data_IF_027445216990
#
_entry.id   IF_027445216990
#
_cell.length_a   1.000
_cell.length_b   1.000
_cell.length_c   1.000
_cell.angle_alpha   90.00
_cell.angle_beta   90.00
_cell.angle_gamma   90.00
#
_symmetry.space_group_name_H-M   'P 1'
#
loop_
_entity.id
_entity.type
_entity.pdbx_description
1 polymer ?
#
# COMPACT_ATOMS: atom_id res chain seq x y z
N UNK A 1 -46.26 -19.82 26.98
CA UNK A 1 -44.78 -20.06 27.77
C UNK A 1 -43.75 -20.15 27.01
N UNK A 2 -44.35 -21.62 25.50
CA UNK A 2 -42.62 -22.06 25.04
C UNK A 2 -41.90 -21.27 24.30
N UNK A 3 -42.93 -19.25 23.24
CA UNK A 3 -42.04 -19.29 22.56
C UNK A 3 -40.96 -17.88 23.18
N UNK A 4 -40.80 -17.98 24.44
CA UNK A 4 -40.15 -17.27 25.35
C UNK A 4 -38.25 -17.82 25.60
N UNK A 5 -39.13 -19.12 25.97
CA UNK A 5 -37.67 -19.79 26.27
C UNK A 5 -36.86 -19.61 24.63
N UNK A 6 -37.12 -20.09 23.42
CA UNK A 6 -36.47 -20.42 22.23
C UNK A 6 -35.72 -19.42 21.67
N UNK A 7 -36.08 -17.69 21.50
CA UNK A 7 -35.46 -16.72 21.65
C UNK A 7 -34.39 -16.28 22.90
N UNK A 8 -34.19 -16.57 23.92
CA UNK A 8 -33.85 -16.61 24.62
C UNK A 8 -32.18 -17.42 24.29
N UNK A 9 -32.61 -18.60 24.17
CA UNK A 9 -31.69 -19.70 23.71
C UNK A 9 -30.87 -19.42 22.66
N UNK A 10 -31.76 -18.70 21.35
CA UNK A 10 -30.94 -18.40 20.35
C UNK A 10 -30.40 -16.81 20.57
N UNK A 11 -30.95 -15.73 21.28
CA UNK A 11 -30.09 -14.83 21.83
C UNK A 11 -28.88 -15.28 22.22
N UNK A 12 -28.40 -16.49 23.43
CA UNK A 12 -27.64 -16.69 23.67
C UNK A 12 -26.44 -17.48 22.96
N UNK A 13 -26.54 -18.26 21.96
CA UNK A 13 -26.44 -19.01 20.88
C UNK A 13 -25.44 -18.02 19.83
N UNK A 14 -26.19 -16.67 19.50
CA UNK A 14 -25.45 -15.52 19.12
C UNK A 14 -24.68 -15.03 19.82
N UNK A 15 -25.06 -13.96 21.04
CA UNK A 15 -23.96 -13.91 22.17
C UNK A 15 -22.60 -14.33 21.99
N UNK A 16 -22.59 -16.14 22.08
CA UNK A 16 -21.70 -17.08 22.48
C UNK A 16 -21.01 -17.18 21.16
N UNK A 17 -21.92 -17.16 20.02
CA UNK A 17 -20.59 -17.20 18.50
C UNK A 17 -20.24 -15.97 18.43
N UNK A 18 -21.16 -14.57 18.52
CA UNK A 18 -20.01 -13.45 18.20
C UNK A 18 -18.79 -13.10 19.32
N UNK A 19 -18.39 -14.17 21.00
CA UNK A 19 -17.82 -13.71 21.48
C UNK A 19 -16.55 -15.02 21.17
N UNK A 20 -17.08 -15.74 20.43
CA UNK A 20 -16.40 -17.03 19.71
C UNK A 20 -15.88 -16.26 18.50
N UNK A 21 -14.80 -15.07 18.41
CA UNK A 21 -13.76 -14.86 17.79
C UNK A 21 -12.97 -15.30 17.90
N UNK A 22 -12.47 -16.62 17.17
CA UNK A 22 -11.00 -17.42 17.14
C UNK A 22 -10.54 -16.03 16.92
N UNK A 23 -9.42 -15.62 18.09
CA UNK A 23 -8.11 -14.98 17.25
C UNK A 23 -7.30 -15.78 15.94
N UNK A 24 -8.17 -14.83 14.75
CA UNK A 24 -7.60 -15.07 13.68
C UNK A 24 -6.72 -14.18 13.33
N UNK A 25 -5.06 -15.10 12.83
CA UNK A 25 -3.79 -14.16 13.52
C UNK A 25 -4.17 -13.11 12.65
N UNK A 26 -4.06 -11.99 12.70
CA UNK A 26 -4.16 -11.09 12.26
C UNK A 26 -2.73 -10.84 10.85
N UNK A 27 -3.78 -10.54 9.86
CA UNK A 27 -3.12 -10.38 8.25
C UNK A 27 -2.12 -9.63 8.11
N UNK A 28 -0.88 -9.41 8.54
CA UNK A 28 0.10 -8.39 8.44
C UNK A 28 -0.01 -7.50 7.17
N UNK A 29 -0.05 -8.25 5.87
CA UNK A 29 -0.11 -7.32 4.36
C UNK A 29 -1.85 -7.08 4.34
N UNK A 30 -1.84 -5.84 4.48
CA UNK A 30 -3.01 -4.75 4.57
C UNK A 30 -2.57 -3.65 3.24
N UNK A 31 -3.84 -3.04 2.85
CA UNK A 31 -4.06 -1.90 2.10
C UNK A 31 -3.34 -0.76 2.85
N UNK A 32 -2.56 0.06 2.28
CA UNK A 32 -1.48 1.20 3.34
C UNK A 32 -0.57 0.73 4.18
N UNK A 33 -0.21 -0.33 4.39
CA UNK A 33 1.21 -1.44 4.54
C UNK A 33 2.19 -0.82 4.05
N UNK A 34 3.46 0.05 4.06
CA UNK A 34 4.40 0.02 3.75
C UNK A 34 5.51 -1.54 3.95
N UNK A 35 6.14 -1.67 2.78
CA UNK A 35 6.70 -2.63 1.94
C UNK A 35 7.99 -2.36 1.14
N UNK A 36 9.07 -3.65 1.17
CA UNK A 36 10.57 -3.10 0.97
C UNK A 36 9.98 -4.37 -0.55
N UNK A 37 10.59 -4.05 -1.40
CA UNK A 37 10.82 -5.00 -2.43
C UNK A 37 11.88 -5.21 -2.59
N UNK A 38 12.10 -7.13 -2.86
CA UNK A 38 13.54 -7.79 -2.87
C UNK A 38 13.75 -7.91 -4.08
N UNK A 39 13.01 -8.42 -4.74
CA UNK A 39 13.44 -8.96 -6.11
C UNK A 39 13.10 -7.93 -7.55
N UNK A 40 13.66 -7.81 -8.37
CA UNK A 40 13.80 -7.75 -9.78
C UNK A 40 13.98 -6.50 -9.91
N UNK A 41 13.26 -4.84 -11.21
CA UNK A 41 14.08 -4.53 -11.26
C UNK A 41 13.89 -3.00 -10.27
N UNK A 42 12.86 -3.26 -9.44
CA UNK A 42 12.75 -1.93 -8.00
C UNK A 42 13.10 -2.86 -7.23
N UNK A 43 13.76 -3.71 -6.98
CA UNK A 43 14.85 -4.46 -5.52
C UNK A 43 15.30 -3.25 -4.74
N UNK A 44 15.33 -3.25 -3.28
CA UNK A 44 16.13 -2.56 -2.75
C UNK A 44 15.20 -0.98 -2.58
N UNK A 45 13.82 -0.98 -3.07
CA UNK A 45 12.95 0.28 -2.87
C UNK A 45 11.73 0.19 -2.43
N UNK A 46 11.26 1.74 -1.44
CA UNK A 46 10.22 1.42 -0.73
C UNK A 46 8.93 1.29 -1.35
N UNK A 47 7.77 0.87 -0.85
CA UNK A 47 6.29 1.04 -1.85
C UNK A 47 5.26 0.72 -0.84
N UNK A 48 4.67 1.38 -1.40
CA UNK A 48 3.03 1.13 -0.51
C UNK A 48 2.34 0.19 -1.26
N UNK A 49 1.49 -0.66 -0.34
CA UNK A 49 0.39 -1.68 -0.58
C UNK A 49 -0.55 -1.04 -0.70
N UNK A 50 -0.90 -0.71 -2.11
CA UNK A 50 -2.65 -0.83 -2.89
C UNK A 50 -3.97 -1.00 -2.64
N UNK A 51 -3.76 -2.53 -3.09
CA UNK A 51 -4.79 -3.61 -2.86
C UNK A 51 -4.04 -4.69 -2.70
N UNK A 52 -4.39 -5.68 -1.88
CA UNK A 52 -4.11 -7.17 -1.90
C UNK A 52 -4.96 -8.26 -2.44
N UNK A 53 -4.64 -9.20 -3.00
CA UNK A 53 -5.22 -10.04 -3.37
C UNK A 53 -4.48 -11.53 -2.78
N UNK A 54 -5.29 -12.10 -1.83
CA UNK A 54 -5.09 -13.04 -0.84
C UNK A 54 -5.33 -14.57 -1.80
N UNK A 55 -6.62 -14.42 -2.68
CA UNK A 55 -6.69 -15.74 -2.49
C UNK A 55 -6.48 -16.11 -4.30
N UNK A 56 -5.42 -15.22 -4.99
CA UNK A 56 -4.98 -14.92 -6.21
C UNK A 56 -6.19 -14.41 -7.01
N UNK A 57 -6.39 -14.61 -8.23
CA UNK A 57 -7.11 -13.90 -9.65
C UNK A 57 -7.04 -15.09 -10.89
N UNK A 58 -7.73 -15.33 -11.79
CA UNK A 58 -7.90 -15.67 -12.83
C UNK A 58 -6.56 -15.77 -13.67
N UNK A 59 -5.57 -14.49 -13.73
CA UNK A 59 -4.21 -14.57 -14.44
C UNK A 59 -3.50 -14.67 -13.30
N UNK A 60 -3.47 -15.21 -12.29
CA UNK A 60 -2.49 -14.99 -11.25
C UNK A 60 -3.00 -15.87 -9.82
N UNK A 61 -2.76 -18.00 -10.04
CA UNK A 61 -3.30 -18.37 -9.04
C UNK A 61 -2.77 -17.79 -7.87
N UNK A 62 -1.39 -17.69 -7.51
CA UNK A 62 -0.63 -16.88 -6.18
C UNK A 62 -1.56 -15.55 -5.42
N UNK A 63 -0.79 -15.74 -4.01
CA UNK A 63 -0.91 -14.39 -3.47
C UNK A 63 -0.42 -13.33 -3.59
N UNK A 64 -1.01 -11.95 -4.64
CA UNK A 64 0.09 -11.05 -4.67
C UNK A 64 -0.96 -9.65 -4.04
N UNK A 65 -0.11 -8.24 -4.54
CA UNK A 65 0.09 -7.31 -4.32
C UNK A 65 -0.40 -6.40 -5.36
N UNK A 66 -0.61 -5.30 -4.94
CA UNK A 66 -0.84 -4.04 -6.44
C UNK A 66 0.37 -2.99 -5.26
N UNK A 67 0.86 -2.38 -5.44
CA UNK A 67 1.89 -2.05 -4.59
C UNK A 67 2.13 -0.66 -6.07
N UNK A 68 2.18 0.57 -5.09
CA UNK A 68 2.86 1.82 -5.48
C UNK A 68 3.82 2.13 -4.71
N UNK A 69 5.30 2.29 -5.60
CA UNK A 69 6.33 2.88 -4.88
C UNK A 69 7.44 3.97 -5.48
N UNK A 70 8.38 3.81 -4.72
CA UNK A 70 9.47 5.38 -5.39
C UNK A 70 10.47 5.04 -6.44
N UNK A 71 10.75 5.15 -7.78
CA UNK A 71 12.14 4.61 -8.34
C UNK A 71 13.05 5.64 -7.88
N UNK A 72 12.34 6.90 -8.21
CA UNK A 72 13.67 8.15 -7.86
C UNK A 72 12.96 8.80 -6.79
N UNK A 73 13.88 8.32 -5.60
CA UNK A 73 13.80 8.95 -4.08
C UNK A 73 14.31 10.40 -4.77
N UNK A 74 13.35 11.21 -3.49
CA UNK A 74 13.73 12.66 -3.65
C UNK A 74 15.42 12.88 -3.07
N UNK A 75 16.04 13.95 -3.09
CA UNK A 75 17.43 14.39 -3.07
C UNK A 75 17.55 15.34 -1.41
N UNK A 76 18.43 15.01 -0.88
CA UNK A 76 18.31 15.97 0.53
C UNK A 76 18.43 17.49 0.18
N UNK A 77 17.62 18.13 0.55
CA UNK A 77 17.87 19.33 0.49
C UNK A 77 18.17 20.45 0.95
N UNK A 78 19.23 21.29 0.98
CA UNK A 78 19.78 22.55 2.10
C UNK A 78 19.24 23.63 1.95
N UNK A 79 19.09 25.07 2.97
CA UNK A 79 18.77 25.93 3.31
C UNK A 79 19.31 27.14 1.83
N UNK A 80 20.74 27.10 1.76
CA UNK A 80 21.01 27.72 0.56
C UNK A 80 21.19 27.40 -0.95
N UNK A 81 19.71 26.35 -1.34
CA UNK A 81 19.52 26.23 -2.59
C UNK A 81 18.40 27.05 -3.01
N UNK A 82 18.80 27.41 -4.67
CA UNK A 82 17.78 28.68 -5.11
C UNK A 82 16.46 27.52 -5.24
N UNK A 83 15.35 28.16 -5.44
CA UNK A 83 13.98 27.40 -5.61
C UNK A 83 13.96 26.45 -6.72
N UNK A 84 14.46 26.98 -7.73
CA UNK A 84 14.52 26.29 -9.04
C UNK A 84 15.41 24.57 -8.72
N UNK A 85 16.79 24.53 -7.93
CA UNK A 85 17.42 23.45 -7.84
C UNK A 85 16.48 22.78 -6.37
N UNK A 86 15.76 23.29 -5.75
CA UNK A 86 14.47 22.85 -4.80
C UNK A 86 13.83 21.87 -5.51
N UNK A 87 12.90 22.87 -6.24
CA UNK A 87 12.35 21.66 -7.24
C UNK A 87 12.44 20.34 -7.89
N UNK A 88 14.06 20.75 -8.37
CA UNK A 88 13.79 19.62 -9.19
C UNK A 88 15.11 18.64 -8.39
N UNK A 89 15.11 18.90 -6.78
CA UNK A 89 15.51 17.66 -6.23
C UNK A 89 14.34 17.11 -5.14
N UNK A 90 13.74 17.84 -5.42
CA UNK A 90 12.16 17.24 -4.55
C UNK A 90 11.24 16.16 -5.62
N UNK A 91 11.54 16.18 -7.27
CA UNK A 91 11.14 15.82 -7.98
C UNK A 91 10.78 14.21 -7.67
N UNK A 92 9.73 13.44 -7.69
CA UNK A 92 9.26 12.40 -6.91
C UNK A 92 8.77 11.49 -8.53
N UNK A 93 10.17 10.09 -8.83
CA UNK A 93 9.35 9.16 -9.58
C UNK A 93 8.74 8.44 -8.90
N UNK A 94 7.57 7.80 -9.04
CA UNK A 94 6.85 6.53 -8.91
C UNK A 94 6.31 5.45 -9.91
N UNK A 95 6.57 4.27 -9.53
CA UNK A 95 6.34 3.18 -10.22
C UNK A 95 4.85 2.43 -9.88
N UNK A 96 4.01 2.06 -10.35
CA UNK A 96 2.90 0.72 -10.32
C UNK A 96 3.43 -0.69 -10.75
N UNK A 97 2.75 -1.65 -10.01
CA UNK A 97 3.46 -2.81 -9.91
C UNK A 97 2.95 -4.04 -9.24
N UNK A 98 2.39 -4.82 -9.87
CA UNK A 98 1.49 -6.14 -9.28
C UNK A 98 2.70 -7.15 -9.18
N UNK A 99 3.10 -7.37 -7.70
CA UNK A 99 4.04 -7.94 -7.56
C UNK A 99 3.77 -9.12 -6.17
N UNK A 100 4.10 -10.48 -6.46
CA UNK A 100 3.92 -11.10 -5.87
C UNK A 100 4.36 -11.19 -4.22
N UNK A 101 3.73 -11.90 -3.14
CA UNK A 101 4.07 -11.57 -1.77
C UNK A 101 5.21 -12.52 -1.31
N UNK A 102 6.00 -13.39 -1.85
CA UNK A 102 7.21 -13.57 -1.30
C UNK A 102 8.60 -12.52 -2.16
N UNK A 103 8.33 -11.64 -2.95
CA UNK A 103 9.32 -10.83 -3.56
C UNK A 103 9.12 -9.53 -2.46
N UNK A 104 8.58 -9.57 -1.54
CA UNK A 104 7.65 -8.24 -0.74
C UNK A 104 8.27 -8.63 0.63
N UNK A 105 8.91 -7.71 1.51
CA UNK A 105 9.55 -7.78 2.90
C UNK A 105 8.61 -6.67 3.76
N UNK A 106 7.33 -7.26 4.10
CA UNK A 106 6.47 -6.30 4.85
C UNK A 106 7.26 -5.16 5.80
N UNK A 107 7.05 -4.14 6.50
CA UNK A 107 7.68 -3.44 7.26
C UNK A 107 6.45 -3.44 8.65
N UNK A 108 7.13 -2.55 9.59
CA UNK A 108 6.19 -2.07 10.52
C UNK A 108 5.89 -0.28 10.15
N UNK A 109 6.00 0.26 9.04
CA UNK A 109 5.58 1.15 8.80
C UNK A 109 4.58 1.08 8.22
N UNK A 110 3.47 2.18 8.11
CA UNK A 110 2.25 2.62 7.63
C UNK A 110 2.07 3.96 6.94
N UNK A 111 1.33 3.53 5.92
CA UNK A 111 1.16 5.29 4.80
C UNK A 111 -0.51 5.16 4.38
N UNK A 112 -1.33 5.68 5.06
CA UNK A 112 -2.51 5.45 4.62
C UNK A 112 -3.07 7.06 3.91
N UNK A 113 -2.10 7.65 4.48
CA UNK A 113 -2.84 9.14 3.52
C UNK A 113 -2.17 9.13 1.62
N UNK A 114 -1.26 8.04 1.62
CA UNK A 114 -0.85 7.96 0.26
C UNK A 114 -1.52 7.60 -0.89
N UNK A 115 -2.50 6.77 -0.39
CA UNK A 115 -3.75 5.97 -1.72
C UNK A 115 -4.72 6.87 -2.04
N UNK A 116 -4.56 6.87 -3.28
CA UNK A 116 -5.73 7.88 -3.86
C UNK A 116 -7.29 7.28 -4.17
N UNK A 117 -7.92 7.88 -3.41
CA UNK A 117 -9.41 7.56 -3.39
C UNK A 117 -10.15 6.64 -4.73
N UNK A 118 -9.46 6.59 -5.83
CA UNK A 118 -9.15 6.11 -7.38
C UNK A 118 -8.78 4.41 -6.94
N UNK A 119 -10.01 3.70 -6.87
CA UNK A 119 -9.80 1.92 -7.10
C UNK A 119 -9.21 1.90 -8.34
N UNK A 120 -7.72 1.35 -7.94
CA UNK A 120 -6.33 0.79 -8.97
C UNK A 120 -7.25 -0.89 -9.46
N UNK A 121 -7.35 -1.07 -10.72
CA UNK A 121 -7.32 -2.68 -11.00
C UNK A 121 -5.99 -2.87 -11.64
N UNK A 122 -6.09 -4.05 -11.38
CA UNK A 122 -4.78 -4.94 -11.88
C UNK A 122 -4.89 -5.42 -13.42
N UNK A 123 -6.08 -4.97 -14.20
CA UNK A 123 -6.57 -4.86 -15.31
C UNK A 123 -5.77 -3.71 -16.09
N UNK A 124 -6.28 -2.37 -15.16
CA UNK A 124 -6.08 -0.79 -16.14
C UNK A 124 -4.82 -1.00 -16.08
N UNK A 125 -3.45 -1.68 -15.42
CA UNK A 125 -2.22 -1.44 -15.27
C UNK A 125 -1.36 -2.04 -17.10
N UNK A 126 -2.37 -3.13 -17.70
CA UNK A 126 -1.89 -3.59 -19.30
C UNK A 126 -1.75 -2.22 -19.67
N UNK A 127 -2.66 -1.60 -19.75
CA UNK A 127 -3.12 -0.15 -20.58
C UNK A 127 -1.95 0.40 -20.29
N UNK A 128 -1.26 0.97 -21.27
CA UNK A 128 -0.12 2.38 -21.40
C UNK A 128 -0.28 3.61 -20.80
N UNK A 129 -1.96 3.93 -21.43
CA UNK A 129 -2.34 5.55 -21.37
C UNK A 129 -3.16 5.54 -19.92
N UNK A 130 -3.85 4.05 -19.16
CA UNK A 130 -3.78 4.35 -18.10
C UNK A 130 -3.25 4.43 -16.54
N UNK A 131 -1.69 3.33 -16.94
CA UNK A 131 -0.94 3.31 -16.21
C UNK A 131 -0.40 4.57 -16.33
N UNK A 132 -0.22 5.37 -17.10
CA UNK A 132 0.59 7.08 -17.19
C UNK A 132 -0.40 7.75 -15.98
N UNK A 133 -1.42 7.69 -16.53
CA UNK A 133 -2.71 8.43 -15.82
C UNK A 133 -2.15 7.73 -14.10
N UNK A 134 -2.51 7.09 -13.69
CA UNK A 134 -2.12 6.66 -12.19
C UNK A 134 -0.85 6.97 -11.64
N UNK A 135 0.38 6.77 -12.63
CA UNK A 135 1.78 7.13 -12.42
C UNK A 135 1.61 8.63 -11.99
N UNK A 136 1.02 9.57 -12.58
CA UNK A 136 1.06 11.09 -12.36
C UNK A 136 0.22 10.89 -11.35
N UNK A 137 -1.18 10.56 -11.18
CA UNK A 137 -1.69 10.86 -9.54
C UNK A 137 -0.99 10.04 -8.33
N UNK A 138 -0.50 9.46 -8.45
CA UNK A 138 0.63 8.69 -6.99
C UNK A 138 2.07 9.96 -7.20
N UNK A 139 2.11 9.96 -8.22
CA UNK A 139 3.13 11.30 -8.35
C UNK A 139 2.75 12.96 -7.55
N UNK A 140 1.95 13.36 -7.88
CA UNK A 140 1.25 14.08 -7.52
C UNK A 140 1.45 14.17 -5.47
N UNK A 141 0.68 12.99 -5.50
CA UNK A 141 0.42 12.67 -3.66
C UNK A 141 1.19 11.85 -2.77
N UNK A 142 2.83 11.53 -3.56
CA UNK A 142 4.00 11.77 -2.71
C UNK A 142 4.56 12.50 -3.21
N UNK A 143 4.36 13.82 -3.58
CA UNK A 143 4.96 14.96 -3.82
C UNK A 143 4.63 16.17 -2.50
N UNK A 144 3.06 15.73 -2.53
CA UNK A 144 2.25 16.57 -1.46
C UNK A 144 2.77 15.56 -0.09
N UNK A 145 2.75 14.65 0.23
CA UNK A 145 3.05 13.76 1.29
C UNK A 145 4.63 14.01 2.03
N UNK A 146 5.39 14.61 0.78
CA UNK A 146 6.74 14.66 1.13
C UNK A 146 6.76 15.81 1.45
N UNK A 147 6.63 17.09 1.03
CA UNK A 147 6.55 18.71 1.68
C UNK A 147 5.90 18.81 3.05
N UNK A 148 5.10 17.87 3.25
CA UNK A 148 4.02 18.30 4.37
C UNK A 148 5.20 17.48 5.58
N UNK A 149 6.63 17.35 5.43
CA UNK A 149 7.51 16.20 6.23
C UNK A 149 6.94 14.92 7.03
N UNK A 150 6.05 14.70 6.89
CA UNK A 150 5.41 13.20 7.48
C UNK A 150 5.79 12.14 6.40
N UNK A 151 6.13 10.81 7.19
CA UNK A 151 6.39 9.46 6.93
C UNK A 151 8.02 9.92 6.24
N UNK A 152 8.76 10.01 6.98
CA UNK A 152 10.26 10.58 5.97
C UNK A 152 11.13 9.29 5.91
N UNK A 153 11.09 8.22 6.82
CA UNK A 153 11.33 6.57 6.04
C UNK A 153 11.01 6.37 5.23
N UNK A 154 9.71 6.82 4.44
CA UNK A 154 9.22 6.12 3.34
C UNK A 154 10.22 6.92 1.96
N UNK A 155 10.36 8.80 1.98
CA UNK A 155 11.16 9.12 1.57
C UNK A 155 12.48 9.10 1.47
N UNK A 156 13.13 8.47 2.08
CA UNK A 156 14.53 8.33 2.46
C UNK A 156 14.66 7.04 1.57
N UNK A 157 15.99 7.20 0.56
CA UNK A 157 16.46 5.63 0.12
C UNK A 157 17.32 5.08 0.94
N UNK A 158 16.89 3.39 1.10
CA UNK A 158 17.19 2.48 1.92
C UNK A 158 18.90 2.56 1.13
N UNK A 159 20.24 2.65 1.80
CA UNK A 159 21.59 1.97 1.79
C UNK A 159 21.71 0.34 1.67
N UNK A 160 22.06 -0.06 0.77
CA UNK A 160 22.42 -1.68 1.09
C UNK A 160 23.53 -1.46 0.08
#
# INVERSE_FOLDING_TARGET
ILNCGVLFVSALIGEIAAKMQVRKMGKIMKASKVVLVLNGRYAGRKAVVVKTFDEGTAEKQYGHALIAGIDRYPRKVHKRMSKTKFNKRSKIKPFLKVINYNHLMPTRYNAPEVLPEVKVGPKDLKDPMKKKKYRFQFRVKFEERYKSGKNQWLFEKLRF
#
